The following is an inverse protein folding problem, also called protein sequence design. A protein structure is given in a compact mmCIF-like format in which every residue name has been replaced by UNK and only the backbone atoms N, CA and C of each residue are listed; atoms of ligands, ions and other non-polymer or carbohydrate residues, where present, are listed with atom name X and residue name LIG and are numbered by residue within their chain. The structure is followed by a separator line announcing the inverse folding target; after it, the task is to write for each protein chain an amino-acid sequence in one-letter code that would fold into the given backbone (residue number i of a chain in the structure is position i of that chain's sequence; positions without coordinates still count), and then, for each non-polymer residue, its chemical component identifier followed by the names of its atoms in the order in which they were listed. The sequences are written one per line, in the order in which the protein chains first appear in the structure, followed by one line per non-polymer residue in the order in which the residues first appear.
data_IF_442775832075
#
_entry.id   IF_442775832075
#
_cell.length_a   1.000
_cell.length_b   1.000
_cell.length_c   1.000
_cell.angle_alpha   90.00
_cell.angle_beta   90.00
_cell.angle_gamma   90.00
#
_symmetry.space_group_name_H-M   'P 1'
#
loop_
_entity.id
_entity.type
_entity.pdbx_description
1 polymer ?
#
# COMPACT_ATOMS: atom_id res chain seq x y z
N UNK A 1 50.23 -19.64 -7.49
CA UNK A 1 48.88 -19.47 -8.24
C UNK A 1 48.31 -19.84 -7.80
N UNK A 2 47.43 -19.82 -6.82
CA UNK A 2 46.09 -20.55 -6.64
C UNK A 2 45.10 -20.16 -7.93
N UNK A 3 44.19 -21.38 -8.38
CA UNK A 3 42.97 -21.02 -9.09
C UNK A 3 42.48 -20.51 -8.47
N UNK A 4 41.52 -19.47 -9.49
CA UNK A 4 40.08 -18.38 -8.78
C UNK A 4 39.40 -19.36 -8.38
N UNK A 5 38.86 -20.63 -9.20
CA UNK A 5 37.63 -21.48 -9.12
C UNK A 5 37.70 -22.75 -7.48
N UNK A 6 39.01 -22.51 -6.89
CA UNK A 6 39.03 -23.01 -5.41
C UNK A 6 38.45 -22.19 -4.40
N UNK A 7 38.66 -20.88 -4.61
CA UNK A 7 38.01 -20.23 -4.02
C UNK A 7 37.07 -19.81 -3.57
N UNK A 8 36.25 -20.36 -4.71
CA UNK A 8 34.89 -19.61 -4.94
C UNK A 8 34.03 -20.42 -4.29
N UNK A 9 34.62 -22.09 -4.10
CA UNK A 9 34.55 -23.33 -3.36
C UNK A 9 34.37 -23.11 -1.66
N UNK A 10 35.80 -22.47 -1.23
CA UNK A 10 35.62 -22.39 -0.06
C UNK A 10 34.80 -20.98 0.39
N UNK A 11 34.07 -20.20 0.12
CA UNK A 11 33.15 -19.27 0.04
C UNK A 11 31.35 -19.76 0.33
N UNK A 12 31.53 -21.09 0.10
CA UNK A 12 30.09 -21.87 0.12
C UNK A 12 30.24 -22.36 1.28
N UNK A 13 31.37 -22.82 2.07
CA UNK A 13 31.05 -23.15 3.30
C UNK A 13 31.20 -22.66 4.68
N UNK A 14 31.41 -21.86 4.24
CA UNK A 14 31.19 -20.31 5.49
C UNK A 14 29.59 -19.64 4.79
N UNK A 15 28.36 -20.28 5.78
CA UNK A 15 27.33 -19.45 5.50
C UNK A 15 27.34 -18.14 5.38
N UNK A 16 28.33 -17.37 5.04
CA UNK A 16 27.98 -15.66 5.37
C UNK A 16 27.31 -14.95 4.09
N UNK A 17 26.69 -15.53 3.52
CA UNK A 17 25.34 -14.77 2.73
C UNK A 17 23.71 -14.74 3.03
N UNK A 18 23.25 -16.09 3.77
CA UNK A 18 21.79 -16.09 4.73
C UNK A 18 21.54 -14.87 5.30
N UNK A 19 22.36 -13.93 5.51
CA UNK A 19 21.75 -13.27 6.67
C UNK A 19 21.24 -12.10 6.53
N UNK A 20 21.17 -11.15 5.04
CA UNK A 20 20.68 -9.77 4.54
C UNK A 20 19.86 -9.60 3.78
N UNK A 21 18.91 -10.06 3.84
CA UNK A 21 17.57 -10.36 2.95
C UNK A 21 16.53 -10.84 4.37
N UNK A 22 16.79 -11.21 5.33
CA UNK A 22 15.76 -11.29 6.51
C UNK A 22 14.13 -10.64 6.14
N UNK A 23 13.51 -10.98 5.13
CA UNK A 23 12.03 -10.05 4.78
C UNK A 23 11.69 -9.79 6.04
N UNK A 24 10.88 -8.70 6.16
CA UNK A 24 9.96 -8.28 7.13
C UNK A 24 9.29 -9.65 7.43
N UNK A 25 9.35 -9.46 8.56
CA UNK A 25 8.05 -11.61 8.55
C UNK A 25 6.99 -10.67 9.27
N UNK A 26 5.80 -11.29 8.45
CA UNK A 26 4.28 -10.60 8.39
C UNK A 26 3.65 -11.94 8.61
N UNK A 27 2.66 -11.95 10.07
CA UNK A 27 2.11 -13.06 10.71
C UNK A 27 0.62 -12.93 9.73
N UNK A 28 0.25 -13.99 9.04
CA UNK A 28 -0.73 -14.15 8.24
C UNK A 28 -1.78 -15.34 9.32
N UNK A 29 -2.76 -14.98 8.94
CA UNK A 29 -3.53 -15.70 9.79
C UNK A 29 -5.15 -16.47 9.28
N UNK A 30 -5.91 -17.43 9.50
CA UNK A 30 -6.45 -18.52 8.93
C UNK A 30 -7.63 -17.27 8.77
N UNK A 31 -8.67 -17.33 7.52
CA UNK A 31 -9.98 -17.21 7.12
C UNK A 31 -10.97 -17.41 7.95
N UNK A 32 -10.98 -17.38 9.41
CA UNK A 32 -12.00 -17.77 10.19
C UNK A 32 -12.37 -16.47 11.21
N UNK A 33 -12.37 -14.91 10.39
CA UNK A 33 -12.95 -13.71 11.24
C UNK A 33 -14.38 -14.06 11.11
N UNK A 34 -14.84 -13.06 11.70
CA UNK A 34 -16.71 -13.18 11.92
C UNK A 34 -16.63 -11.60 11.25
N UNK A 35 -18.07 -11.62 10.42
CA UNK A 35 -18.15 -10.56 9.57
C UNK A 35 -19.92 -10.32 9.63
N UNK A 36 -20.20 -9.25 10.40
CA UNK A 36 -20.95 -8.70 10.40
C UNK A 36 -21.40 -7.77 9.54
N UNK A 37 -22.85 -7.36 9.13
CA UNK A 37 -23.57 -6.57 8.14
C UNK A 37 -23.71 -4.80 8.93
N UNK A 38 -23.38 -3.73 8.00
CA UNK A 38 -24.17 -2.54 8.68
C UNK A 38 -24.71 -1.93 7.74
N UNK A 39 -25.34 -0.82 7.63
CA UNK A 39 -26.15 -0.03 6.47
C UNK A 39 -25.39 0.60 4.76
N UNK A 40 -25.80 0.31 4.09
CA UNK A 40 -25.41 0.39 2.86
C UNK A 40 -24.46 1.77 3.11
N UNK A 41 -23.30 2.06 2.13
CA UNK A 41 -22.33 3.11 2.02
C UNK A 41 -21.67 3.30 0.82
N UNK A 42 -22.51 4.11 0.69
CA UNK A 42 -22.17 4.90 -1.07
C UNK A 42 -21.08 5.69 -1.24
N UNK A 43 -20.32 5.61 -2.26
CA UNK A 43 -19.04 6.79 -2.47
C UNK A 43 -19.75 8.16 -2.32
N UNK A 44 -18.54 9.01 -2.21
CA UNK A 44 -19.06 10.12 -2.48
C UNK A 44 -18.26 10.74 -3.60
N UNK A 45 -18.90 11.81 -4.50
CA UNK A 45 -18.60 11.90 -5.59
C UNK A 45 -16.87 13.02 -5.21
N UNK A 46 -16.34 12.58 -6.07
CA UNK A 46 -15.00 13.18 -5.71
C UNK A 46 -14.83 14.93 -6.67
N UNK A 47 -15.75 15.58 -7.44
CA UNK A 47 -15.59 16.50 -8.06
C UNK A 47 -15.29 17.69 -7.66
N UNK A 48 -15.68 18.01 -6.55
CA UNK A 48 -15.35 19.30 -5.92
C UNK A 48 -14.79 19.59 -4.88
N UNK A 49 -13.98 18.76 -4.55
CA UNK A 49 -12.79 19.21 -3.46
C UNK A 49 -11.43 19.74 -4.06
N UNK A 50 -10.95 19.58 -5.56
CA UNK A 50 -9.53 20.04 -5.55
C UNK A 50 -9.31 21.28 -5.60
N UNK A 51 -10.41 22.29 -5.78
CA UNK A 51 -10.08 23.53 -5.75
C UNK A 51 -10.06 24.48 -4.25
N UNK A 52 -10.95 23.55 -3.63
CA UNK A 52 -11.05 24.11 -1.81
C UNK A 52 -9.45 23.74 -1.10
N UNK A 53 -9.33 22.35 -1.40
CA UNK A 53 -8.44 21.54 -0.52
C UNK A 53 -7.03 21.48 -1.68
N UNK A 54 -6.51 21.68 -2.36
CA UNK A 54 -5.91 21.10 -3.57
C UNK A 54 -5.74 19.64 -3.20
N UNK A 55 -4.43 18.69 -4.07
CA UNK A 55 -4.15 17.55 -4.40
C UNK A 55 -4.50 16.67 -3.15
N UNK A 56 -5.72 16.59 -3.62
CA UNK A 56 -6.57 15.02 -3.01
C UNK A 56 -5.35 13.83 -2.25
N UNK A 57 -5.17 13.22 -1.02
CA UNK A 57 -4.54 12.21 -0.49
C UNK A 57 -6.16 11.30 -0.02
N UNK A 58 -5.62 10.01 -0.76
CA UNK A 58 -6.26 8.74 -0.38
C UNK A 58 -5.34 7.94 0.38
N UNK A 59 -5.76 6.89 1.40
CA UNK A 59 -5.27 5.91 1.69
C UNK A 59 -5.31 4.63 1.86
N UNK A 60 -4.92 3.68 0.84
CA UNK A 60 -5.70 2.15 1.00
C UNK A 60 -4.90 1.09 2.24
N UNK A 61 -5.74 0.27 2.50
CA UNK A 61 -4.94 -1.34 3.59
C UNK A 61 -4.83 -2.08 2.85
N UNK A 62 -3.47 -2.91 2.50
CA UNK A 62 -3.70 -4.36 2.43
C UNK A 62 -3.96 -5.34 3.31
N UNK A 63 -5.04 -6.09 3.88
CA UNK A 63 -4.95 -6.49 5.11
C UNK A 63 -5.06 -8.34 4.43
N UNK A 64 -3.63 -9.04 4.68
CA UNK A 64 -3.29 -10.70 4.76
C UNK A 64 -4.03 -11.62 5.63
N UNK A 65 -5.08 -12.15 4.91
CA UNK A 65 -5.55 -13.64 5.32
C UNK A 65 -4.73 -15.01 5.07
N UNK A 66 -4.70 -16.49 5.94
CA UNK A 66 -4.70 -17.56 4.39
C UNK A 66 -6.09 -18.10 4.56
N UNK A 67 -6.04 -19.25 3.67
CA UNK A 67 -6.81 -20.15 3.36
C UNK A 67 -6.38 -21.20 3.13
N UNK A 68 -6.25 -22.72 3.69
CA UNK A 68 -5.26 -23.48 3.48
C UNK A 68 -3.24 -23.47 3.55
N UNK A 69 -3.57 -22.46 3.89
CA UNK A 69 -1.86 -21.73 3.90
C UNK A 69 -1.74 -20.86 2.70
N UNK A 70 -2.60 -20.75 2.21
CA UNK A 70 -2.11 -19.69 0.80
C UNK A 70 -2.30 -19.09 1.22
N UNK A 71 -2.09 -17.37 0.71
CA UNK A 71 -1.96 -16.08 1.32
C UNK A 71 -2.96 -15.35 0.54
N UNK A 72 -4.28 -14.56 0.99
CA UNK A 72 -4.86 -13.84 0.20
C UNK A 72 -5.11 -12.09 0.74
N UNK A 73 -5.79 -11.69 -0.10
CA UNK A 73 -5.55 -10.23 -0.01
C UNK A 73 -7.69 -9.93 0.18
N UNK A 74 -7.71 -9.46 1.47
CA UNK A 74 -9.19 -9.04 1.78
C UNK A 74 -9.69 -7.47 0.88
N UNK A 75 -10.45 -7.49 0.05
CA UNK A 75 -10.93 -6.53 -1.18
C UNK A 75 -12.54 -6.40 -0.61
N UNK A 76 -12.94 -5.71 -1.14
CA UNK A 76 -14.16 -4.96 -1.03
C UNK A 76 -15.08 -5.15 -2.09
N UNK A 77 -15.70 -5.68 -2.77
CA UNK A 77 -16.29 -6.30 -4.02
C UNK A 77 -17.93 -5.22 -3.57
N UNK A 78 -17.94 -4.54 -5.30
CA UNK A 78 -18.70 -3.20 -4.85
C UNK A 78 -19.53 -4.29 -6.33
N UNK A 79 -21.34 -4.03 -6.71
CA UNK A 79 -22.12 -4.29 -7.92
C UNK A 79 -21.16 -5.79 -8.68
N UNK A 80 -20.53 -6.53 -7.12
CA UNK A 80 -20.22 -8.01 -8.44
C UNK A 80 -19.04 -7.93 -9.35
N UNK A 81 -18.64 -6.51 -9.91
CA UNK A 81 -17.76 -6.44 -10.94
C UNK A 81 -16.46 -5.55 -10.40
N UNK A 82 -16.37 -4.54 -9.29
CA UNK A 82 -15.54 -3.37 -8.98
C UNK A 82 -15.08 -3.82 -7.75
N UNK A 83 -14.02 -4.02 -7.64
CA UNK A 83 -13.26 -4.27 -6.37
C UNK A 83 -12.27 -3.26 -6.27
N UNK A 84 -11.52 -3.08 -4.89
CA UNK A 84 -11.14 -2.02 -3.65
C UNK A 84 -10.27 -2.35 -3.31
N UNK A 85 -9.82 -2.14 -2.48
CA UNK A 85 -8.62 -1.94 -1.59
C UNK A 85 -9.34 -1.12 0.02
N UNK A 86 -9.83 -1.67 1.19
CA UNK A 86 -10.51 -1.00 1.79
C UNK A 86 -9.57 0.69 2.37
N UNK A 87 -9.72 1.23 2.44
CA UNK A 87 -9.21 2.72 2.77
C UNK A 87 -10.37 4.15 2.15
N UNK A 88 -9.87 4.83 2.40
CA UNK A 88 -10.30 6.22 1.86
C UNK A 88 -9.24 7.60 1.76
N UNK A 89 -10.27 8.26 1.46
CA UNK A 89 -9.52 10.06 1.51
C UNK A 89 -9.21 10.49 2.82
N UNK A 90 -8.02 11.12 2.94
CA UNK A 90 -7.78 11.90 4.32
C UNK A 90 -8.20 13.02 4.52
N UNK A 91 -8.55 13.78 5.37
CA UNK A 91 -8.89 15.16 5.47
C UNK A 91 -7.73 16.03 5.53
N UNK A 92 -7.73 17.35 5.06
CA UNK A 92 -6.45 17.82 5.25
C UNK A 92 -5.44 17.70 6.42
N UNK A 93 -4.02 18.05 5.94
CA UNK A 93 -3.84 17.52 7.29
C UNK A 93 -3.63 16.38 8.20
N UNK A 94 -4.40 15.30 7.84
CA UNK A 94 -4.76 14.08 8.80
C UNK A 94 -3.27 13.37 8.25
N UNK A 95 -2.71 12.56 9.30
CA UNK A 95 -1.42 11.95 8.83
C UNK A 95 -1.43 10.65 8.55
N UNK A 96 -0.87 9.99 7.13
CA UNK A 96 -1.27 8.86 6.42
C UNK A 96 -1.83 7.63 7.47
N UNK A 97 -0.84 6.90 8.55
CA UNK A 97 -1.19 5.91 9.09
C UNK A 97 -2.38 6.23 10.05
N UNK A 98 -2.13 7.39 10.75
CA UNK A 98 -3.19 7.25 12.10
C UNK A 98 -4.78 7.67 11.53
N UNK A 99 -4.59 8.14 9.96
CA UNK A 99 -5.86 8.65 8.86
C UNK A 99 -6.30 7.05 8.67
N UNK A 100 -5.31 6.41 8.05
CA UNK A 100 -5.76 5.03 7.35
C UNK A 100 -6.57 4.38 8.36
N UNK A 101 -5.91 4.32 9.46
CA UNK A 101 -6.70 3.29 10.97
C UNK A 101 -8.07 4.06 11.04
N UNK A 102 -8.21 4.90 10.80
CA UNK A 102 -9.60 5.98 10.68
C UNK A 102 -10.83 5.24 10.22
N UNK A 103 -10.02 5.61 8.91
CA UNK A 103 -10.68 4.67 7.29
C UNK A 103 -11.14 3.21 7.62
N UNK A 104 -10.27 2.89 8.35
CA UNK A 104 -10.38 1.30 8.32
C UNK A 104 -11.67 1.16 9.26
N UNK A 105 -11.81 2.01 10.04
CA UNK A 105 -12.59 1.57 11.29
C UNK A 105 -14.03 2.44 10.62
N UNK A 106 -14.11 3.17 9.54
CA UNK A 106 -15.27 3.60 9.39
C UNK A 106 -15.74 2.84 7.74
N UNK A 107 -14.53 1.79 7.71
CA UNK A 107 -15.02 1.32 6.51
C UNK A 107 -16.04 0.06 6.75
N UNK A 108 -14.81 -0.33 7.88
CA UNK A 108 -14.88 -2.53 8.41
C UNK A 108 -15.23 -2.25 10.03
N UNK A 109 -15.35 -0.93 10.83
CA UNK A 109 -15.68 -0.61 12.03
C UNK A 109 -17.10 -1.25 12.46
N UNK A 110 -17.25 -1.85 13.78
CA UNK A 110 -18.70 -1.89 14.00
C UNK A 110 -19.44 -0.28 14.11
N UNK A 111 -20.90 -0.50 13.76
CA UNK A 111 -21.69 1.00 14.26
C UNK A 111 -21.19 1.49 15.19
N UNK A 112 -21.36 2.66 15.05
CA UNK A 112 -20.54 3.55 16.09
C UNK A 112 -21.90 3.69 17.16
N UNK A 113 -21.59 3.78 18.19
CA UNK A 113 -23.22 3.17 18.95
C UNK A 113 -23.57 4.78 19.26
N UNK A 114 -25.01 4.93 18.97
CA UNK A 114 -25.77 6.17 18.92
C UNK A 114 -26.09 6.66 20.08
N UNK A 115 -25.48 5.76 21.29
CA UNK A 115 -25.41 6.35 22.51
C UNK A 115 -24.43 7.51 22.89
N UNK A 116 -24.29 7.91 22.49
CA UNK A 116 -22.78 9.14 22.62
C UNK A 116 -23.32 10.74 22.66
N UNK A 117 -24.29 10.85 23.74
CA UNK A 117 -23.95 12.41 23.95
C UNK A 117 -22.44 12.93 23.93
N UNK A 118 -21.73 12.83 22.99
CA UNK A 118 -20.03 13.20 23.11
C UNK A 118 -20.25 14.77 23.14
N UNK A 119 -19.71 15.24 24.04
CA UNK A 119 -19.46 17.06 24.22
C UNK A 119 -18.80 17.02 23.46
N UNK A 120 -18.55 18.25 22.65
CA UNK A 120 -18.11 18.61 21.35
C UNK A 120 -16.83 19.44 21.23
N UNK A 121 -16.91 19.80 23.00
CA UNK A 121 -15.43 19.94 23.26
C UNK A 121 -14.13 19.17 23.21
N UNK A 122 -14.01 17.89 22.74
CA UNK A 122 -12.47 17.18 23.11
C UNK A 122 -12.17 16.68 21.21
N UNK A 123 -11.61 17.03 21.14
CA UNK A 123 -10.94 16.74 19.89
C UNK A 123 -9.76 15.59 20.67
N UNK A 124 -10.56 14.39 21.01
CA UNK A 124 -9.63 13.15 21.49
C UNK A 124 -9.57 13.00 20.11
N UNK A 125 -7.83 12.55 20.09
CA UNK A 125 -7.08 11.64 19.09
C UNK A 125 -7.81 10.53 19.17
N UNK A 126 -8.72 10.27 18.40
CA UNK A 126 -9.35 8.22 18.43
C UNK A 126 -8.03 7.31 17.59
N UNK A 127 -7.56 6.94 19.03
CA UNK A 127 -7.00 6.00 18.68
C UNK A 127 -7.32 4.47 18.14
N UNK A 128 -6.96 4.54 16.77
CA UNK A 128 -7.56 2.88 16.31
C UNK A 128 -6.78 1.53 16.77
N UNK A 129 -7.32 0.69 16.69
CA UNK A 129 -6.67 -0.75 16.93
C UNK A 129 -6.02 -1.16 15.65
N UNK A 130 -5.83 -0.59 14.61
CA UNK A 130 -5.00 -1.30 13.68
C UNK A 130 -3.54 -1.18 13.36
N UNK A 131 -2.99 -2.09 13.28
CA UNK A 131 -1.22 -2.24 13.46
C UNK A 131 -0.61 -1.89 11.72
N UNK A 132 -0.77 -0.34 11.59
CA UNK A 132 -0.13 0.14 10.14
C UNK A 132 1.44 -0.17 10.05
N UNK A 133 1.70 -1.04 8.87
CA UNK A 133 3.20 -1.29 8.65
C UNK A 133 3.66 -0.26 7.56
N UNK A 134 4.70 -0.17 6.77
CA UNK A 134 5.35 0.67 5.84
C UNK A 134 5.14 1.06 4.46
N UNK A 135 4.90 1.61 3.92
CA UNK A 135 4.23 2.09 2.74
C UNK A 135 4.60 1.06 1.79
N UNK A 136 3.45 0.40 1.07
CA UNK A 136 4.11 -0.88 0.10
C UNK A 136 4.46 0.12 -1.53
N UNK A 137 3.70 1.03 -1.76
CA UNK A 137 3.31 2.12 -3.28
C UNK A 137 2.73 3.19 -2.81
N UNK A 138 2.82 4.28 -3.96
CA UNK A 138 2.25 5.25 -4.38
C UNK A 138 1.89 5.32 -5.71
N UNK A 139 0.80 6.00 -5.95
CA UNK A 139 0.44 5.89 -6.71
C UNK A 139 -0.18 7.73 -7.23
N UNK A 140 0.02 8.04 -8.13
CA UNK A 140 -0.53 9.44 -8.71
C UNK A 140 -1.47 9.61 -9.83
N UNK A 141 -2.17 10.11 -9.61
CA UNK A 141 -3.11 10.80 -10.75
C UNK A 141 -2.56 12.19 -11.09
N UNK A 142 -2.37 12.16 -12.61
CA UNK A 142 -1.70 13.26 -13.19
C UNK A 142 -2.91 14.42 -13.39
N UNK A 143 -4.34 13.90 -14.15
CA UNK A 143 -5.56 14.67 -14.65
C UNK A 143 -6.25 14.09 -13.82
N UNK A 144 -7.51 14.20 -14.33
CA UNK A 144 -8.98 14.08 -14.00
C UNK A 144 -9.53 12.55 -14.76
N UNK A 145 -8.32 12.15 -15.37
CA UNK A 145 -8.87 10.69 -16.06
C UNK A 145 -8.45 9.43 -14.92
N UNK A 146 -9.18 8.39 -15.55
CA UNK A 146 -8.95 7.09 -14.42
C UNK A 146 -7.83 6.23 -14.29
N UNK A 147 -6.91 6.91 -15.41
CA UNK A 147 -5.47 6.08 -15.54
C UNK A 147 -4.22 7.11 -13.97
N UNK A 148 -3.64 5.95 -13.21
CA UNK A 148 -2.81 6.41 -12.07
C UNK A 148 -1.53 5.88 -12.85
N UNK A 149 -0.53 6.71 -12.30
CA UNK A 149 0.72 6.28 -13.06
C UNK A 149 1.43 5.96 -11.51
N UNK A 150 2.18 4.74 -11.51
CA UNK A 150 2.87 3.76 -10.90
C UNK A 150 4.51 4.34 -10.43
N UNK A 151 5.30 4.56 -9.74
CA UNK A 151 6.18 4.92 -9.58
C UNK A 151 7.68 4.20 -10.17
N UNK A 152 6.98 2.84 -10.09
CA UNK A 152 7.58 1.32 -10.80
C UNK A 152 8.19 1.84 -12.66
N UNK A 153 7.55 2.95 -13.19
CA UNK A 153 8.14 3.43 -14.28
C UNK A 153 9.05 4.83 -14.10
N UNK A 154 9.30 4.92 -13.37
CA UNK A 154 10.50 5.47 -13.03
C UNK A 154 12.28 4.73 -12.64
N UNK A 155 11.81 3.54 -12.43
CA UNK A 155 12.65 2.62 -12.59
C UNK A 155 13.48 2.41 -14.15
N UNK A 156 12.19 2.22 -14.74
CA UNK A 156 12.88 1.73 -15.86
C UNK A 156 13.52 3.15 -17.16
N UNK A 157 14.13 4.30 -16.75
CA UNK A 157 14.37 5.43 -16.67
C UNK A 157 15.66 5.75 -16.42
N UNK A 158 15.69 4.77 -15.21
CA UNK A 158 17.41 4.60 -14.45
C UNK A 158 18.13 3.73 -14.75
N UNK A 159 17.62 2.72 -15.12
CA UNK A 159 18.85 1.30 -15.64
C UNK A 159 18.94 1.84 -17.41
N UNK A 160 19.57 3.06 -17.59
CA UNK A 160 20.47 3.26 -18.52
C UNK A 160 21.78 4.18 -18.28
N UNK A 161 22.38 3.64 -16.98
CA UNK A 161 24.09 4.24 -16.62
C UNK A 161 25.43 3.81 -17.22
N UNK A 162 24.82 2.82 -18.43
CA UNK A 162 25.90 2.31 -18.95
C UNK A 162 26.04 3.40 -20.57
N UNK A 163 25.37 3.92 -20.73
CA UNK A 163 24.84 5.01 -22.24
C UNK A 163 25.34 6.45 -21.70
N UNK A 164 25.59 6.67 -20.23
CA UNK A 164 25.84 8.43 -19.73
C UNK A 164 27.36 8.43 -19.87
N UNK A 165 28.10 7.64 -19.91
CA UNK A 165 29.39 7.82 -20.24
C UNK A 165 29.92 8.60 -21.35
N UNK A 166 29.53 9.22 -21.95
CA UNK A 166 29.50 9.98 -23.10
C UNK A 166 29.69 11.23 -23.04
N UNK A 167 28.98 11.73 -21.51
CA UNK A 167 28.81 13.70 -21.59
C UNK A 167 29.39 14.37 -20.03
N UNK A 168 30.50 13.25 -19.49
CA UNK A 168 30.92 14.16 -18.45
C UNK A 168 31.98 14.56 -18.95
N UNK A 169 32.32 15.66 -19.70
CA UNK A 169 33.55 16.26 -19.82
C UNK A 169 32.66 17.67 -19.60
N UNK A 170 32.27 18.40 -18.66
CA UNK A 170 32.52 19.98 -18.31
C UNK A 170 31.75 20.10 -16.96
N UNK A 171 32.62 21.03 -16.45
CA UNK A 171 32.01 22.06 -15.41
C UNK A 171 31.61 21.23 -13.93
N UNK A 172 32.51 21.66 -13.30
CA UNK A 172 32.81 21.68 -11.39
C UNK A 172 30.85 21.48 -11.02
N UNK A 173 30.90 21.01 -10.18
CA UNK A 173 30.14 20.99 -9.12
C UNK A 173 30.09 20.14 -7.94
N UNK A 174 30.85 20.04 -7.00
CA UNK A 174 30.73 18.79 -5.88
C UNK A 174 29.58 19.24 -5.23
N UNK A 175 28.84 18.12 -4.77
CA UNK A 175 27.55 18.02 -3.99
C UNK A 175 27.63 16.92 -3.26
N UNK A 176 27.77 16.62 -2.44
CA UNK A 176 27.59 15.12 -1.53
C UNK A 176 26.15 15.45 -0.71
N UNK A 177 25.84 14.20 -1.57
CA UNK A 177 24.16 13.99 -0.98
C UNK A 177 23.88 12.93 0.09
N UNK A 178 23.52 13.79 1.18
CA UNK A 178 23.20 13.23 2.81
C UNK A 178 21.69 12.52 2.53
N UNK A 179 22.53 11.01 2.83
CA UNK A 179 20.69 10.48 2.61
C UNK A 179 20.28 10.46 4.29
N UNK A 180 19.15 11.07 4.05
CA UNK A 180 18.50 11.41 4.96
C UNK A 180 16.60 11.42 4.27
N UNK A 181 16.08 10.18 4.95
CA UNK A 181 14.87 10.35 4.48
C UNK A 181 14.42 10.03 3.44
N UNK A 182 13.12 9.17 2.62
CA UNK A 182 12.93 9.13 1.06
C UNK A 182 12.46 10.03 1.28
N UNK A 183 12.44 11.66 0.88
CA UNK A 183 10.75 12.13 0.54
C UNK A 183 9.93 11.82 -0.50
N UNK A 184 9.04 12.17 -0.86
CA UNK A 184 7.76 11.51 -1.97
C UNK A 184 8.46 11.61 -3.14
N UNK A 185 8.58 10.96 -3.49
CA UNK A 185 9.05 10.96 -5.22
C UNK A 185 7.58 11.47 -6.00
N UNK A 186 8.31 12.64 -6.55
CA UNK A 186 7.45 13.35 -7.35
C UNK A 186 7.04 12.63 -8.16
N UNK A 187 5.76 12.50 -9.13
CA UNK A 187 5.63 12.93 -10.43
C UNK A 187 6.78 13.75 -11.64
N UNK A 188 7.15 12.71 -12.49
CA UNK A 188 8.10 13.29 -13.64
C UNK A 188 7.84 14.69 -13.81
N UNK A 189 8.67 15.56 -14.29
CA UNK A 189 9.25 16.76 -14.31
C UNK A 189 7.98 17.86 -15.22
N UNK A 190 7.32 17.14 -15.71
CA UNK A 190 6.06 17.55 -17.16
C UNK A 190 4.67 17.57 -16.37
N UNK A 191 4.28 16.82 -15.03
CA UNK A 191 3.10 17.36 -14.58
C UNK A 191 3.40 18.25 -13.05
N UNK A 192 3.24 19.44 -12.98
CA UNK A 192 3.45 20.78 -12.31
C UNK A 192 2.23 20.58 -11.12
N UNK A 193 1.54 19.39 -11.30
CA UNK A 193 0.38 19.34 -9.81
C UNK A 193 -0.41 18.17 -9.83
N UNK A 194 0.05 17.34 -9.74
CA UNK A 194 -1.63 15.96 -9.20
C UNK A 194 -2.02 16.27 -8.55
N UNK A 195 -3.46 15.76 -9.37
CA UNK A 195 -4.79 15.79 -8.86
C UNK A 195 -5.17 14.45 -7.27
N UNK A 196 -4.56 13.78 -7.64
CA UNK A 196 -4.24 12.79 -6.45
C UNK A 196 -3.11 12.13 -6.09
N UNK A 197 -2.86 11.61 -5.08
CA UNK A 197 -2.05 11.07 -4.48
C UNK A 197 -2.26 9.95 -3.63
N UNK A 198 -2.32 8.79 -4.04
CA UNK A 198 -2.84 7.36 -3.47
C UNK A 198 -1.81 6.37 -2.69
N UNK A 199 -2.02 6.24 -1.34
CA UNK A 199 -0.96 5.38 -0.93
C UNK A 199 -1.02 4.31 0.38
N UNK A 200 -0.17 2.87 -0.29
CA UNK A 200 -1.30 1.84 -0.15
C UNK A 200 0.16 1.26 1.28
N UNK A 201 -0.93 0.74 2.12
CA UNK A 201 0.23 0.29 3.57
C UNK A 201 -0.50 -1.09 3.13
N UNK A 202 0.38 -2.25 3.78
CA UNK A 202 0.28 -3.05 4.54
C UNK A 202 -0.57 -2.84 6.35
N UNK A 203 -1.47 -3.58 6.46
CA UNK A 203 -1.64 -3.61 7.47
C UNK A 203 -2.07 -4.87 8.13
N UNK A 204 -1.44 -5.37 9.66
CA UNK A 204 -1.28 -6.42 10.22
C UNK A 204 -2.87 -6.46 10.78
N UNK A 205 -3.29 -7.57 10.79
CA UNK A 205 -4.39 -8.35 11.15
C UNK A 205 -4.00 -8.89 13.00
N UNK A 206 -4.72 -8.80 13.89
CA UNK A 206 -4.55 -9.45 14.91
C UNK A 206 -5.42 -10.84 14.59
N UNK A 207 -4.65 -12.32 15.14
CA UNK A 207 -5.62 -13.32 15.33
C UNK A 207 -6.64 -13.37 15.03
N UNK A 208 -7.47 -12.32 15.72
CA UNK A 208 -9.26 -12.69 15.91
C UNK A 208 -9.33 -11.07 15.49
N UNK A 209 -10.47 -10.85 14.75
CA UNK A 209 -11.63 -9.64 14.51
C UNK A 209 -12.28 -9.80 14.15
N UNK A 210 -13.59 -8.51 14.15
CA UNK A 210 -15.18 -8.76 13.93
C UNK A 210 -14.82 -7.69 12.71
N UNK A 211 -15.47 -7.92 11.69
CA UNK A 211 -15.15 -7.06 10.25
C UNK A 211 -16.88 -6.29 9.90
N UNK A 212 -17.28 -5.34 10.13
CA UNK A 212 -18.69 -4.91 10.17
C UNK A 212 -18.78 -4.19 8.67
N UNK A 213 -19.21 -5.18 7.84
CA UNK A 213 -19.04 -5.11 5.65
C UNK A 213 -20.74 -3.96 6.04
N UNK A 214 -20.47 -2.50 4.91
CA UNK A 214 -22.02 -2.36 4.31
C UNK A 214 -22.16 -3.19 3.33
N UNK A 215 -23.45 -3.56 3.83
CA UNK A 215 -24.67 -4.56 3.11
C UNK A 215 -25.09 -3.87 1.48
N UNK A 216 -23.91 -2.94 0.95
CA UNK A 216 -24.26 -2.54 -0.68
C UNK A 216 -22.65 -3.80 -1.09
N UNK A 217 -21.67 -4.16 -0.15
CA UNK A 217 -20.88 -4.36 -0.36
C UNK A 217 -20.73 -5.72 0.17
N UNK A 218 -19.00 -6.33 -0.76
CA UNK A 218 -18.53 -7.28 0.29
C UNK A 218 -17.20 -7.53 0.37
N UNK A 219 -16.64 -8.18 1.56
CA UNK A 219 -15.42 -8.44 1.65
C UNK A 219 -14.99 -9.86 1.61
N UNK A 220 -14.18 -10.26 0.22
CA UNK A 220 -13.97 -10.62 -0.20
C UNK A 220 -12.30 -11.26 -0.31
N UNK A 221 -11.92 -12.57 0.23
CA UNK A 221 -10.74 -12.98 0.14
C UNK A 221 -10.27 -13.63 -1.23
N UNK A 222 -9.04 -12.95 -1.83
CA UNK A 222 -8.53 -13.40 -3.16
C UNK A 222 -7.23 -13.67 -3.25
N UNK A 223 -7.02 -14.89 -3.37
CA UNK A 223 -5.30 -15.32 -3.66
C UNK A 223 -4.86 -14.55 -4.13
N UNK A 224 -3.50 -14.17 -3.45
CA UNK A 224 -2.16 -13.57 -4.35
C UNK A 224 -2.37 -14.02 -6.22
N UNK A 225 -1.87 -15.42 -5.70
CA UNK A 225 -2.06 -16.06 -7.30
C UNK A 225 -3.14 -15.31 -8.65
N UNK A 226 -4.32 -14.99 -8.33
CA UNK A 226 -5.26 -14.46 -9.11
C UNK A 226 -5.28 -12.89 -9.01
N UNK A 227 -4.42 -12.34 -8.60
CA UNK A 227 -3.99 -11.00 -8.86
C UNK A 227 -3.20 -11.16 -9.52
N UNK A 228 -2.32 -11.90 -9.40
CA UNK A 228 -1.00 -11.30 -10.11
C UNK A 228 -0.71 -10.90 -11.79
N UNK A 229 -0.67 -10.24 -12.45
CA UNK A 229 -0.89 -9.78 -13.86
C UNK A 229 -2.36 -9.87 -14.36
N UNK A 230 -3.20 -9.85 -13.59
CA UNK A 230 -4.67 -9.65 -13.52
C UNK A 230 -5.10 -8.13 -13.64
N UNK A 231 -4.73 -7.08 -14.74
CA UNK A 231 -4.88 -6.04 -14.97
C UNK A 231 -6.18 -5.42 -15.58
N UNK A 232 -6.75 -6.76 -16.13
CA UNK A 232 -7.99 -6.58 -16.65
C UNK A 232 -9.22 -6.75 -15.74
N UNK A 233 -9.12 -7.88 -15.19
CA UNK A 233 -10.00 -7.66 -13.85
C UNK A 233 -10.06 -6.46 -13.04
N UNK A 234 -8.59 -6.81 -12.16
CA UNK A 234 -8.66 -6.34 -10.76
C UNK A 234 -7.90 -4.78 -11.35
N UNK A 235 -7.72 -3.92 -12.25
CA UNK A 235 -7.24 -3.28 -12.71
C UNK A 235 -5.55 -3.28 -12.32
N UNK A 236 -4.64 -2.28 -12.58
CA UNK A 236 -3.18 -2.54 -12.23
C UNK A 236 -2.95 -1.96 -11.38
N UNK A 237 -3.59 -1.16 -9.96
CA UNK A 237 -2.98 -1.03 -8.82
C UNK A 237 -3.17 -2.50 -8.05
N UNK A 238 -4.36 -3.20 -8.02
CA UNK A 238 -4.31 -4.61 -7.37
C UNK A 238 -3.32 -5.85 -8.08
N UNK A 239 -3.51 -5.70 -9.35
CA UNK A 239 -2.60 -6.56 -9.82
C UNK A 239 -0.74 -6.21 -9.36
N UNK A 240 -0.70 -5.03 -8.76
CA UNK A 240 1.01 -5.10 -8.39
C UNK A 240 0.94 -5.52 -6.91
N UNK A 241 0.40 -6.07 -6.33
CA UNK A 241 0.02 -6.25 -4.81
C UNK A 241 0.43 -7.40 -5.16
N UNK A 242 0.81 -8.63 -5.08
CA UNK A 242 1.89 -9.60 -5.45
C UNK A 242 3.53 -9.37 -5.49
N UNK A 243 3.47 -8.48 -6.44
CA UNK A 243 5.22 -7.93 -6.40
C UNK A 243 5.22 -7.06 -5.56
N UNK A 244 4.34 -5.98 -4.92
CA UNK A 244 4.77 -5.55 -4.00
C UNK A 244 4.98 -6.23 -2.68
N UNK A 245 4.50 -7.15 -2.28
CA UNK A 245 3.93 -7.63 -0.85
C UNK A 245 5.94 -9.29 -0.97
N UNK A 246 6.39 -9.31 -2.32
CA UNK A 246 7.19 -9.55 -2.31
C UNK A 246 8.40 -10.47 -1.58
N UNK A 247 8.67 -8.64 -0.93
CA UNK A 247 9.08 -8.68 0.14
C UNK A 247 9.55 -8.91 1.47
N UNK A 248 8.28 -9.41 1.45
CA UNK A 248 7.91 -9.87 2.82
C UNK A 248 8.02 -11.76 3.15
N UNK A 249 8.18 -11.84 4.23
CA UNK A 249 8.09 -12.96 4.63
C UNK A 249 6.86 -13.48 5.23
N UNK A 250 5.91 -14.78 4.91
CA UNK A 250 4.57 -14.93 5.53
C UNK A 250 4.92 -15.78 6.30
N UNK A 251 4.61 -15.51 7.71
CA UNK A 251 4.35 -16.69 8.59
C UNK A 251 3.12 -17.05 8.80
N UNK A 252 2.59 -17.83 8.31
CA UNK A 252 1.31 -18.78 8.74
C UNK A 252 1.28 -19.22 10.11
N UNK A 253 0.00 -18.00 10.61
CA UNK A 253 -0.31 -18.98 12.07
C UNK A 253 -1.26 -19.64 12.24
#
# INVERSE_FOLDING_TARGET
MSDPLVLTLAALRDGGWTERYVGVACWVYPLDYVFNTKDPQYEEDPQNDFEQYGIRQTVEGVLLVHEHGHPHVLLLQVANAYFKLPGDYLKPNEPNKDGLGLRLDMRLGPKARDDAQSDPSMEKKQVTGWEVHDLLAQWWRPNYEQFMLTPVLMVFRLLDRSTLTFLRKSSHLNTRIHLSCPDPLYPSSHIAQPKEVKSMYLVQLPEHKVFTVPSNMKLIAIPLLELYDNAVRYGPLLAAVPHLLSKYRFEIG
#
